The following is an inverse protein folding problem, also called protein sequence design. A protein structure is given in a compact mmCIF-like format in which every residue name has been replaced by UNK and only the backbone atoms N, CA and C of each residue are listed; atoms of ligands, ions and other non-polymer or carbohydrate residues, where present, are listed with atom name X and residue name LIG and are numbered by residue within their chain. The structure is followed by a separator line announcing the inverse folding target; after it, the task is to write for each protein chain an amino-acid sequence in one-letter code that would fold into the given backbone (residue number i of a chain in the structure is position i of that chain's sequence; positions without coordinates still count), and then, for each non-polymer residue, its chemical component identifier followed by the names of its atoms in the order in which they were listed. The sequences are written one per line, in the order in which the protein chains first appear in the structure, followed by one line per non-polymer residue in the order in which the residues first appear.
data_IF_419563787784
#
_entry.id   IF_419563787784
#
_cell.length_a   1.000
_cell.length_b   1.000
_cell.length_c   1.000
_cell.angle_alpha   90.00
_cell.angle_beta   90.00
_cell.angle_gamma   90.00
#
_symmetry.space_group_name_H-M   'P 1'
#
loop_
_entity.id
_entity.type
_entity.pdbx_description
1 polymer ?
#
# COMPACT_ATOMS: atom_id res chain seq x y z
N UNK A 1 -60.43 28.73 13.47
CA UNK A 1 -61.56 28.43 12.49
C UNK A 1 -61.29 28.30 11.37
N UNK A 2 -61.09 27.47 10.17
CA UNK A 2 -61.01 27.25 8.80
C UNK A 2 -59.85 27.32 8.09
N UNK A 3 -59.64 26.66 7.72
CA UNK A 3 -58.81 25.68 6.53
C UNK A 3 -59.60 26.02 5.26
N UNK A 4 -58.47 26.27 3.98
CA UNK A 4 -58.92 25.94 2.66
C UNK A 4 -58.13 25.83 1.48
N UNK A 5 -57.63 24.70 1.33
CA UNK A 5 -56.98 24.04 0.21
C UNK A 5 -58.11 24.50 -1.18
N UNK A 6 -57.43 24.81 -2.51
CA UNK A 6 -58.61 24.22 -3.83
C UNK A 6 -57.54 23.31 -4.38
N UNK A 7 -57.78 22.36 -4.94
CA UNK A 7 -57.37 21.68 -6.02
C UNK A 7 -58.37 21.59 -7.40
N UNK A 8 -57.91 21.57 -8.64
CA UNK A 8 -58.57 20.79 -9.75
C UNK A 8 -58.79 22.52 -10.97
N UNK A 9 -58.24 21.74 -12.35
CA UNK A 9 -57.76 20.39 -12.87
C UNK A 9 -56.93 20.67 -14.28
N UNK A 10 -57.09 19.71 -14.37
CA UNK A 10 -56.88 19.37 -15.92
C UNK A 10 -56.50 19.72 -17.43
N UNK A 11 -55.56 19.28 -18.10
CA UNK A 11 -55.91 19.65 -19.70
C UNK A 11 -54.63 18.57 -20.07
N UNK A 12 -55.25 17.83 -21.54
CA UNK A 12 -54.74 16.67 -22.12
C UNK A 12 -54.49 17.64 -23.37
N UNK A 13 -53.25 17.12 -23.86
CA UNK A 13 -53.30 17.32 -25.12
C UNK A 13 -52.41 16.29 -25.85
N UNK A 14 -52.99 15.27 -26.75
CA UNK A 14 -52.31 14.21 -27.30
C UNK A 14 -52.02 14.80 -28.81
N UNK A 15 -51.20 14.09 -29.53
CA UNK A 15 -51.15 14.77 -31.09
C UNK A 15 -50.04 13.72 -31.59
N UNK A 16 -50.67 12.65 -32.55
CA UNK A 16 -50.14 11.45 -33.26
C UNK A 16 -49.27 11.67 -34.06
N UNK A 17 -47.94 11.04 -34.42
CA UNK A 17 -47.56 10.01 -35.96
C UNK A 17 -48.37 10.19 -37.18
N UNK A 18 -48.09 10.31 -38.24
CA UNK A 18 -47.38 8.97 -38.77
C UNK A 18 -46.34 9.68 -40.02
N UNK A 19 -45.43 8.74 -40.59
CA UNK A 19 -45.44 7.09 -41.06
C UNK A 19 -44.27 6.92 -41.21
N UNK A 20 -43.11 5.62 -41.52
CA UNK A 20 -42.61 4.77 -41.76
C UNK A 20 -41.56 5.17 -43.69
N UNK A 21 -40.66 4.86 -43.83
CA UNK A 21 -40.56 4.02 -44.88
C UNK A 21 -39.13 3.15 -44.52
N UNK A 22 -39.25 2.29 -44.91
CA UNK A 22 -38.00 0.79 -44.79
C UNK A 22 -36.70 1.00 -46.07
N UNK A 23 -35.92 0.44 -45.85
CA UNK A 23 -34.89 -0.99 -46.65
C UNK A 23 -33.52 0.22 -47.13
N UNK A 24 -32.75 -0.30 -46.75
CA UNK A 24 -31.91 -2.02 -46.31
C UNK A 24 -29.99 -1.89 -46.82
N UNK A 25 -29.21 -3.11 -46.39
CA UNK A 25 -28.11 -3.16 -45.70
C UNK A 25 -26.63 -2.97 -46.72
N UNK A 26 -25.97 -3.53 -45.64
CA UNK A 26 -24.40 -4.29 -46.27
C UNK A 26 -23.74 -3.46 -46.07
N UNK A 27 -22.50 -3.31 -45.41
CA UNK A 27 -20.97 -3.69 -45.17
C UNK A 27 -20.18 -4.34 -44.28
N UNK A 28 -20.18 -5.33 -44.31
CA UNK A 28 -18.89 -6.63 -43.61
C UNK A 28 -17.55 -5.89 -43.87
N UNK A 29 -16.84 -5.97 -42.54
CA UNK A 29 -15.59 -5.86 -42.71
C UNK A 29 -14.77 -7.01 -41.90
N UNK A 30 -14.21 -7.80 -42.33
CA UNK A 30 -13.59 -9.11 -41.54
C UNK A 30 -12.19 -8.23 -41.02
N UNK A 31 -11.78 -9.24 -40.04
CA UNK A 31 -10.47 -9.66 -39.15
C UNK A 31 -10.63 -10.49 -38.97
N UNK A 32 -10.47 -12.23 -38.87
CA UNK A 32 -9.18 -12.85 -38.50
C UNK A 32 -9.10 -13.62 -36.84
N UNK A 33 -9.88 -14.07 -36.53
CA UNK A 33 -9.14 -15.17 -35.35
C UNK A 33 -8.14 -15.62 -35.40
N UNK A 34 -7.56 -16.17 -35.10
CA UNK A 34 -6.57 -17.13 -35.39
C UNK A 34 -6.58 -18.24 -33.92
N UNK A 35 -7.33 -19.40 -34.69
CA UNK A 35 -7.04 -20.56 -33.40
C UNK A 35 -6.05 -21.42 -34.32
N UNK A 36 -5.37 -21.69 -33.14
CA UNK A 36 -4.07 -23.22 -33.55
C UNK A 36 -4.87 -24.17 -32.46
N UNK A 37 -4.78 -25.12 -33.41
CA UNK A 37 -5.20 -26.53 -32.64
C UNK A 37 -4.58 -27.58 -33.03
N UNK A 38 -3.58 -28.26 -32.21
CA UNK A 38 -3.30 -29.41 -32.22
C UNK A 38 -3.55 -30.50 -31.26
N UNK A 39 -4.11 -31.15 -31.48
CA UNK A 39 -4.55 -32.36 -30.92
C UNK A 39 -3.82 -33.60 -32.13
N UNK A 40 -2.38 -33.99 -31.10
CA UNK A 40 -1.67 -35.31 -31.62
C UNK A 40 -2.19 -36.28 -30.24
N UNK A 41 -3.38 -37.30 -30.39
CA UNK A 41 -3.14 -38.29 -29.05
C UNK A 41 -2.60 -39.51 -29.78
N UNK A 42 -1.44 -40.28 -29.54
CA UNK A 42 -1.00 -41.97 -29.96
C UNK A 42 -0.77 -42.60 -28.70
N UNK A 43 -1.27 -43.67 -29.00
CA UNK A 43 -1.17 -44.54 -27.99
C UNK A 43 0.52 -45.47 -27.54
N UNK A 44 0.74 -45.98 -26.47
CA UNK A 44 1.46 -46.78 -26.16
C UNK A 44 2.54 -46.96 -25.10
N UNK A 45 2.15 -47.65 -24.00
CA UNK A 45 2.96 -48.47 -23.22
C UNK A 45 3.51 -49.91 -23.81
N UNK A 46 4.63 -50.39 -23.31
CA UNK A 46 4.84 -51.05 -21.66
C UNK A 46 6.10 -51.10 -21.27
N UNK A 47 5.84 -50.92 -19.75
CA UNK A 47 6.89 -51.77 -18.81
C UNK A 47 8.01 -51.27 -18.59
N UNK A 48 8.56 -51.03 -17.30
CA UNK A 48 9.96 -50.91 -16.52
C UNK A 48 10.68 -52.51 -16.27
N UNK A 49 11.69 -52.10 -16.03
CA UNK A 49 12.17 -51.41 -14.42
C UNK A 49 13.89 -51.11 -14.83
N UNK A 50 14.29 -50.44 -14.08
CA UNK A 50 14.72 -50.45 -12.49
C UNK A 50 16.01 -51.06 -11.86
N UNK A 51 17.15 -49.97 -11.77
CA UNK A 51 18.41 -50.48 -10.87
C UNK A 51 19.28 -50.69 -11.85
N UNK A 52 20.94 -50.09 -11.73
CA UNK A 52 21.79 -50.23 -10.90
C UNK A 52 23.05 -49.10 -11.00
N UNK A 53 23.19 -48.55 -10.41
CA UNK A 53 24.36 -47.98 -9.75
C UNK A 53 25.53 -47.89 -10.54
N UNK A 54 26.32 -46.67 -10.26
CA UNK A 54 27.97 -46.22 -10.29
C UNK A 54 28.46 -44.88 -10.65
N UNK A 55 28.46 -43.90 -9.89
CA UNK A 55 29.97 -43.48 -9.16
C UNK A 55 30.50 -42.68 -10.02
N UNK A 56 30.72 -41.54 -9.33
CA UNK A 56 32.07 -40.40 -9.46
C UNK A 56 32.64 -39.75 -11.01
N UNK A 57 32.65 -38.57 -10.77
CA UNK A 57 33.86 -37.57 -11.10
C UNK A 57 33.46 -35.88 -10.52
N UNK A 58 34.29 -35.93 -9.92
CA UNK A 58 34.68 -34.64 -9.53
C UNK A 58 35.72 -34.08 -10.76
N UNK A 59 35.60 -32.95 -11.12
CA UNK A 59 36.60 -32.04 -11.92
C UNK A 59 36.36 -30.70 -11.53
N UNK A 60 37.37 -29.95 -10.83
CA UNK A 60 37.43 -28.98 -10.11
C UNK A 60 38.61 -28.34 -11.03
N UNK A 61 38.21 -27.22 -11.25
CA UNK A 61 39.93 -26.51 -12.12
C UNK A 61 39.98 -24.99 -11.76
N UNK A 62 41.23 -25.26 -10.93
CA UNK A 62 41.60 -23.59 -10.25
C UNK A 62 42.03 -22.85 -11.47
N UNK A 63 42.10 -21.44 -11.10
CA UNK A 63 42.71 -20.42 -11.30
C UNK A 63 43.93 -20.07 -12.28
N UNK A 64 43.78 -19.27 -13.25
CA UNK A 64 44.69 -18.74 -13.81
C UNK A 64 44.72 -17.33 -13.70
N UNK A 65 46.28 -16.36 -13.38
CA UNK A 65 46.05 -14.69 -13.19
C UNK A 65 46.29 -13.67 -14.52
N UNK A 66 45.85 -12.69 -13.80
CA UNK A 66 46.47 -11.16 -14.77
C UNK A 66 46.81 -11.04 -15.80
N UNK A 67 46.55 -10.46 -16.67
CA UNK A 67 47.49 -9.39 -16.87
C UNK A 67 47.02 -8.06 -17.56
N UNK A 68 47.19 -6.96 -17.12
CA UNK A 68 47.52 -5.38 -18.07
C UNK A 68 47.41 -5.45 -19.82
N UNK A 69 46.67 -4.30 -20.23
CA UNK A 69 47.16 -3.34 -20.63
C UNK A 69 46.22 -1.87 -20.80
N UNK A 70 47.27 -0.80 -20.81
CA UNK A 70 46.46 0.53 -20.56
C UNK A 70 46.80 1.57 -21.74
N UNK A 71 46.85 2.62 -21.76
CA UNK A 71 46.81 4.10 -22.71
C UNK A 71 46.26 4.09 -23.98
N UNK A 72 46.73 5.14 -24.66
CA UNK A 72 45.68 6.59 -24.22
C UNK A 72 44.99 7.70 -24.98
N UNK A 73 44.31 8.71 -24.69
CA UNK A 73 44.34 9.97 -25.57
C UNK A 73 42.97 11.02 -25.22
N UNK A 74 43.24 11.87 -24.47
CA UNK A 74 42.68 13.13 -24.55
C UNK A 74 43.00 13.86 -26.15
N UNK A 75 42.24 14.58 -26.31
CA UNK A 75 42.65 16.45 -26.27
C UNK A 75 41.52 17.07 -25.83
N UNK A 76 41.95 18.21 -25.63
CA UNK A 76 41.01 18.64 -24.62
C UNK A 76 40.60 20.26 -26.17
N UNK A 77 39.16 20.76 -25.25
CA UNK A 77 38.73 21.82 -26.13
C UNK A 77 37.76 22.73 -24.54
N UNK A 78 37.64 23.38 -24.04
CA UNK A 78 37.61 24.90 -24.05
C UNK A 78 36.12 25.48 -24.86
N UNK A 79 35.55 25.89 -23.87
CA UNK A 79 35.49 26.49 -22.61
C UNK A 79 33.96 27.58 -22.40
N UNK A 80 33.38 27.44 -21.16
CA UNK A 80 32.22 28.85 -21.01
C UNK A 80 31.41 27.64 -20.59
N UNK A 81 31.10 27.60 -19.09
CA UNK A 81 30.94 28.51 -18.14
C UNK A 81 29.12 29.55 -17.81
N UNK A 82 28.76 28.45 -17.37
CA UNK A 82 27.63 28.61 -16.21
C UNK A 82 27.41 28.36 -14.48
N UNK A 83 27.29 28.87 -14.24
CA UNK A 83 27.62 29.25 -12.08
C UNK A 83 26.73 28.56 -11.76
N UNK A 84 26.75 27.58 -11.43
CA UNK A 84 25.59 26.36 -10.45
C UNK A 84 26.43 26.55 -8.55
N UNK A 85 25.46 27.35 -7.83
CA UNK A 85 25.72 27.44 -6.77
C UNK A 85 26.33 25.84 -5.53
N UNK A 86 27.48 25.99 -5.08
CA UNK A 86 27.87 24.89 -4.32
C UNK A 86 27.17 24.56 -3.47
N UNK A 87 26.56 23.26 -3.30
CA UNK A 87 26.29 22.70 -1.71
C UNK A 87 27.37 21.31 -1.68
N UNK A 88 28.39 21.22 -0.83
CA UNK A 88 28.97 20.09 -0.91
C UNK A 88 28.82 18.59 -1.12
N UNK A 89 29.33 17.89 -2.09
CA UNK A 89 29.05 16.83 -2.27
C UNK A 89 29.54 15.82 -0.62
N UNK A 90 28.86 15.33 0.26
CA UNK A 90 29.17 14.39 1.72
C UNK A 90 29.61 13.36 0.74
N UNK A 91 30.86 12.61 1.30
CA UNK A 91 31.46 11.40 0.17
C UNK A 91 30.76 10.60 1.55
N UNK A 92 31.48 9.30 0.56
CA UNK A 92 30.59 7.72 1.24
C UNK A 92 31.65 7.23 2.26
N UNK A 93 31.94 8.08 3.35
CA UNK A 93 32.27 7.60 4.59
C UNK A 93 30.77 7.96 5.52
N UNK A 94 30.23 8.85 5.03
CA UNK A 94 28.93 9.62 6.29
C UNK A 94 27.96 8.44 6.23
N UNK A 95 27.73 7.49 4.77
CA UNK A 95 26.59 7.17 5.29
C UNK A 95 26.53 5.53 5.54
N UNK A 96 27.50 5.09 6.72
CA UNK A 96 28.11 4.41 7.27
C UNK A 96 28.09 4.60 8.73
N UNK A 97 27.64 4.81 9.64
CA UNK A 97 27.64 5.00 11.04
C UNK A 97 26.66 3.78 11.77
N UNK A 98 27.30 2.65 12.38
CA UNK A 98 26.39 2.12 13.28
C UNK A 98 25.62 2.64 14.13
N UNK A 99 24.56 2.46 14.37
CA UNK A 99 23.63 3.19 15.47
C UNK A 99 24.47 2.47 16.69
N UNK A 100 24.75 3.49 17.34
CA UNK A 100 25.71 3.05 18.78
C UNK A 100 24.77 2.74 19.71
N UNK A 101 24.38 1.46 20.84
CA UNK A 101 23.63 1.25 21.37
C UNK A 101 23.97 2.55 22.82
N UNK A 102 22.77 3.49 22.84
CA UNK A 102 22.98 4.59 24.34
C UNK A 102 23.15 3.58 25.69
N UNK A 103 23.96 4.36 26.50
CA UNK A 103 24.18 3.51 28.14
C UNK A 103 22.77 4.19 28.40
N UNK A 104 22.70 2.95 29.55
CA UNK A 104 21.14 3.54 30.38
C UNK A 104 21.77 4.34 31.11
N UNK A 105 20.42 5.16 31.86
CA UNK A 105 20.40 6.34 32.43
C UNK A 105 19.40 5.19 33.74
N UNK A 106 19.04 4.71 34.80
CA UNK A 106 18.35 4.08 35.61
C UNK A 106 17.22 5.67 36.41
N UNK A 107 16.00 5.21 36.27
CA UNK A 107 15.35 6.01 36.71
C UNK A 107 14.15 7.46 36.00
N UNK A 108 13.49 6.89 35.11
CA UNK A 108 12.31 7.96 35.03
C UNK A 108 10.96 6.81 35.10
N UNK A 109 10.48 7.22 35.60
CA UNK A 109 8.92 6.20 36.29
C UNK A 109 8.19 7.19 35.93
N UNK A 110 8.01 7.92 34.35
CA UNK A 110 6.36 8.92 34.22
C UNK A 110 6.02 8.23 32.94
N UNK A 111 4.56 8.79 32.66
CA UNK A 111 3.46 8.14 32.34
C UNK A 111 4.21 7.48 30.70
N UNK A 112 5.04 8.10 30.76
CA UNK A 112 5.74 7.36 28.93
C UNK A 112 5.62 5.86 29.32
N UNK A 113 5.62 5.28 29.97
CA UNK A 113 6.01 4.01 30.18
C UNK A 113 4.65 2.98 30.45
N UNK A 114 3.71 3.71 30.67
CA UNK A 114 2.65 3.04 30.66
C UNK A 114 1.85 3.73 28.92
N UNK A 115 2.26 4.50 28.92
CA UNK A 115 1.46 4.91 26.87
C UNK A 115 2.59 3.76 26.16
N UNK A 116 3.59 3.97 26.16
CA UNK A 116 4.25 2.62 25.05
C UNK A 116 3.66 1.24 25.99
N UNK A 117 3.74 1.06 26.88
CA UNK A 117 3.14 -0.09 27.50
C UNK A 117 2.26 -0.69 26.72
N UNK A 118 0.93 0.26 26.46
CA UNK A 118 -0.50 0.68 25.64
C UNK A 118 -0.28 0.22 24.47
N UNK A 119 0.50 0.47 23.52
CA UNK A 119 1.13 0.57 22.33
C UNK A 119 1.74 -0.61 21.84
N UNK A 120 2.55 -0.67 22.56
CA UNK A 120 2.89 -2.37 22.53
C UNK A 120 2.52 -3.27 22.31
N UNK A 121 1.18 -3.25 23.47
CA UNK A 121 -0.22 -4.00 23.52
C UNK A 121 -1.04 -4.45 21.80
N UNK A 122 -1.06 -3.27 21.58
CA UNK A 122 -1.81 -2.42 20.30
C UNK A 122 -1.02 -3.27 18.80
N UNK A 123 0.51 -2.97 19.25
CA UNK A 123 0.90 -3.71 17.95
C UNK A 123 1.21 -5.29 18.27
N UNK A 124 1.16 -5.86 19.06
CA UNK A 124 0.83 -7.35 19.92
C UNK A 124 -0.40 -7.75 18.79
N UNK A 125 -1.28 -6.96 19.13
CA UNK A 125 -2.70 -7.57 18.21
C UNK A 125 -2.43 -7.46 16.86
N UNK A 126 -1.86 -6.47 16.39
CA UNK A 126 -2.31 -6.47 14.61
C UNK A 126 -0.79 -7.59 13.96
N UNK A 127 0.17 -7.71 14.92
CA UNK A 127 0.79 -8.83 14.60
C UNK A 127 0.64 -10.26 14.69
N UNK A 128 -0.62 -10.79 14.20
CA UNK A 128 -1.11 -12.40 14.26
C UNK A 128 -1.44 -12.30 12.79
N UNK A 129 -0.09 -13.57 12.54
CA UNK A 129 -0.14 -13.82 11.18
C UNK A 129 -1.39 -15.09 10.90
N UNK A 130 -2.00 -14.64 9.29
CA UNK A 130 -2.67 -15.06 8.81
C UNK A 130 -2.25 -15.95 7.46
N UNK A 131 -0.96 -16.84 8.05
CA UNK A 131 -0.45 -17.65 6.78
C UNK A 131 0.62 -17.45 5.68
N UNK A 132 1.17 -15.88 6.15
CA UNK A 132 2.12 -15.62 4.81
C UNK A 132 3.81 -15.83 5.65
N UNK A 133 3.69 -16.04 6.44
CA UNK A 133 5.01 -16.31 6.81
C UNK A 133 5.41 -15.31 7.83
N UNK A 134 5.24 -14.12 8.17
CA UNK A 134 5.39 -12.74 8.52
C UNK A 134 5.68 -12.55 10.03
N UNK A 135 5.42 -13.34 10.73
CA UNK A 135 5.92 -13.72 12.08
C UNK A 135 7.86 -13.29 12.22
N UNK A 136 8.69 -13.65 11.45
CA UNK A 136 10.23 -13.08 11.66
C UNK A 136 9.76 -11.67 10.68
N UNK A 137 9.37 -11.14 10.20
CA UNK A 137 8.91 -9.90 9.98
C UNK A 137 8.50 -9.02 10.87
N UNK A 138 7.13 -9.40 12.01
CA UNK A 138 7.32 -9.04 12.59
C UNK A 138 8.01 -8.52 14.23
N UNK A 139 8.88 -9.48 13.79
CA UNK A 139 10.45 -9.22 15.13
C UNK A 139 11.12 -8.26 14.60
N UNK A 140 11.74 -8.25 13.57
CA UNK A 140 12.41 -7.32 13.06
C UNK A 140 11.56 -5.85 13.11
N UNK A 141 10.62 -5.96 12.34
CA UNK A 141 9.76 -4.51 12.83
C UNK A 141 9.50 -3.89 14.17
N UNK A 142 9.39 -4.55 14.86
CA UNK A 142 9.08 -4.74 16.60
C UNK A 142 9.26 -3.36 17.24
N UNK A 143 8.60 -2.49 17.56
CA UNK A 143 8.44 -1.06 18.32
C UNK A 143 8.02 -0.50 17.31
N UNK A 144 7.44 -0.71 16.12
CA UNK A 144 7.50 0.13 15.09
C UNK A 144 6.66 0.98 14.93
N UNK A 145 5.20 0.93 15.73
CA UNK A 145 4.41 1.39 16.25
C UNK A 145 4.78 2.72 16.73
N UNK A 146 5.19 2.04 17.65
CA UNK A 146 5.86 2.81 18.83
C UNK A 146 6.28 4.24 18.16
N UNK A 147 7.43 3.90 17.56
CA UNK A 147 8.07 5.05 16.99
C UNK A 147 7.94 6.12 15.95
N UNK A 148 6.76 5.27 15.30
CA UNK A 148 6.21 5.74 14.07
C UNK A 148 4.65 7.21 14.52
N UNK A 149 4.66 6.42 16.03
CA UNK A 149 3.01 6.98 15.94
C UNK A 149 3.81 8.39 17.18
N UNK A 150 4.79 7.84 17.68
CA UNK A 150 5.46 8.90 18.74
C UNK A 150 5.84 9.86 17.76
N UNK A 151 6.86 9.92 16.77
CA UNK A 151 7.52 10.62 15.68
C UNK A 151 6.49 11.41 15.54
N UNK A 152 4.99 11.08 15.04
CA UNK A 152 4.15 11.92 14.36
C UNK A 152 3.36 12.76 15.22
N UNK A 153 3.21 12.11 16.23
CA UNK A 153 2.54 12.92 17.77
C UNK A 153 3.42 14.08 17.88
N UNK A 154 4.50 14.33 17.90
CA UNK A 154 5.67 15.17 18.28
C UNK A 154 5.35 16.30 16.95
N UNK A 155 5.13 16.45 15.87
CA UNK A 155 5.24 17.22 15.01
C UNK A 155 3.70 17.74 15.48
N UNK A 156 3.91 19.22 15.50
CA UNK A 156 3.07 20.42 16.19
C UNK A 156 1.97 20.68 14.78
N UNK A 157 2.26 21.04 13.71
CA UNK A 157 1.08 20.85 12.89
C UNK A 157 1.32 20.16 11.26
N UNK A 158 1.51 18.58 11.14
CA UNK A 158 2.32 17.66 10.49
C UNK A 158 0.95 17.76 9.21
N UNK A 159 1.28 17.77 8.02
CA UNK A 159 0.65 17.58 6.60
C UNK A 159 0.92 16.04 6.15
N UNK A 160 0.15 15.40 5.73
CA UNK A 160 -0.12 13.99 6.07
C UNK A 160 -0.38 13.88 4.47
N UNK A 161 0.62 13.08 3.57
CA UNK A 161 0.36 12.73 2.21
C UNK A 161 0.38 10.90 2.27
N UNK A 162 -1.00 10.47 1.82
CA UNK A 162 -1.43 9.11 1.91
C UNK A 162 -0.90 8.60 0.64
N UNK A 163 -0.36 7.07 0.53
CA UNK A 163 -0.02 6.66 -1.01
C UNK A 163 -0.57 4.87 -0.57
N UNK A 164 -1.56 4.36 -1.33
CA UNK A 164 -2.00 2.89 -1.40
C UNK A 164 -2.95 2.65 -2.58
N UNK A 165 -3.30 1.70 -2.89
CA UNK A 165 -3.78 0.58 -4.24
C UNK A 165 -3.08 -0.15 -3.87
N UNK A 166 -3.61 -1.13 -4.47
CA UNK A 166 -2.86 -2.72 -5.25
C UNK A 166 -3.82 -3.07 -6.30
N UNK A 167 -3.46 -3.16 -7.63
CA UNK A 167 -4.81 -3.52 -8.56
C UNK A 167 -4.63 -5.03 -8.83
N UNK A 168 -5.21 -5.69 -8.82
CA UNK A 168 -5.19 -7.18 -8.63
C UNK A 168 -5.74 -7.45 -10.26
N UNK A 169 -4.91 -7.85 -11.28
CA UNK A 169 -5.11 -8.10 -12.75
C UNK A 169 -6.06 -9.80 -12.67
N UNK A 170 -5.69 -10.66 -12.04
CA UNK A 170 -6.50 -11.59 -11.84
C UNK A 170 -7.87 -11.58 -11.06
N UNK A 171 -8.50 -10.30 -10.74
CA UNK A 171 -9.63 -10.35 -9.95
C UNK A 171 -10.81 -10.54 -11.37
N UNK A 172 -12.36 -10.94 -10.77
CA UNK A 172 -13.40 -10.91 -11.83
C UNK A 172 -14.14 -9.53 -11.14
N UNK A 173 -14.52 -8.49 -11.91
CA UNK A 173 -13.74 -8.31 -12.87
C UNK A 173 -12.52 -7.84 -12.21
N UNK A 174 -11.47 -7.54 -13.01
CA UNK A 174 -9.85 -6.73 -12.66
C UNK A 174 -10.29 -5.21 -12.20
N UNK A 175 -9.23 -5.25 -10.41
CA UNK A 175 -9.96 -3.86 -9.70
C UNK A 175 -9.07 -4.20 -8.78
N UNK A 176 -9.00 -3.03 -7.95
CA UNK A 176 -8.27 -2.03 -6.90
C UNK A 176 -8.70 -3.56 -5.90
N UNK A 177 -7.54 -3.44 -5.00
CA UNK A 177 -8.16 -4.63 -3.84
C UNK A 177 -8.93 -3.56 -2.63
N UNK A 178 -9.21 -4.89 -1.34
CA UNK A 178 -10.22 -3.88 -0.62
C UNK A 178 -8.93 -3.74 0.39
N UNK A 179 -7.64 -4.25 0.90
CA UNK A 179 -6.74 -3.86 1.33
C UNK A 179 -6.00 -2.40 0.89
N UNK A 180 -6.07 -1.45 1.87
CA UNK A 180 -4.93 -0.30 1.48
C UNK A 180 -5.85 0.86 1.57
N UNK A 181 -7.09 0.93 0.44
CA UNK A 181 -7.84 1.81 0.14
C UNK A 181 -8.84 2.43 1.35
N UNK A 182 -9.23 1.20 1.96
CA UNK A 182 -9.78 1.31 3.19
C UNK A 182 -9.54 1.76 4.47
N UNK A 183 -8.29 0.99 4.85
CA UNK A 183 -7.76 1.99 5.78
C UNK A 183 -6.80 2.66 5.41
N UNK A 184 -6.56 3.65 4.51
CA UNK A 184 -6.05 4.85 4.56
C UNK A 184 -7.11 5.82 4.30
N UNK A 185 -8.57 5.55 4.05
CA UNK A 185 -9.95 6.17 4.37
C UNK A 185 -10.17 6.04 5.72
N UNK A 186 -9.79 5.55 6.76
CA UNK A 186 -10.02 5.41 8.12
C UNK A 186 -9.18 6.50 8.56
N UNK A 187 -7.95 6.27 8.39
CA UNK A 187 -6.80 7.32 8.73
C UNK A 187 -6.84 8.66 8.39
N UNK A 188 -7.05 9.06 7.41
CA UNK A 188 -7.68 10.07 6.87
C UNK A 188 -9.18 10.55 7.86
N UNK A 189 -9.65 9.98 7.67
CA UNK A 189 -11.05 10.27 8.34
C UNK A 189 -11.07 10.67 9.96
N UNK A 190 -9.75 9.99 10.23
CA UNK A 190 -9.06 10.10 11.79
C UNK A 190 -8.07 11.66 11.88
N UNK A 191 -7.59 11.94 10.63
CA UNK A 191 -6.87 13.11 10.29
C UNK A 191 -7.50 14.75 10.19
N UNK A 192 -8.29 14.24 9.33
CA UNK A 192 -9.27 15.36 8.78
C UNK A 192 -9.98 15.87 10.09
N UNK A 193 -10.41 14.79 11.09
CA UNK A 193 -11.64 15.10 12.80
C UNK A 193 -10.66 15.72 12.65
N UNK A 194 -9.28 15.44 13.06
CA UNK A 194 -8.51 16.24 13.81
C UNK A 194 -7.57 17.72 13.42
N UNK A 195 -8.04 18.38 12.29
CA UNK A 195 -8.08 19.47 11.29
C UNK A 195 -6.54 19.19 10.20
N UNK A 196 -6.10 18.04 10.42
CA UNK A 196 -4.85 17.35 9.92
C UNK A 196 -5.30 17.60 8.41
N UNK A 197 -4.71 18.39 7.51
CA UNK A 197 -4.14 18.22 5.92
C UNK A 197 -4.18 17.24 5.51
N UNK A 198 -4.63 16.13 4.67
CA UNK A 198 -4.33 15.44 4.09
C UNK A 198 -4.62 15.50 2.93
N UNK A 199 -3.48 14.47 1.56
CA UNK A 199 -3.99 14.14 -0.15
C UNK A 199 -3.34 12.71 -0.29
N UNK A 200 -4.10 12.01 -0.93
CA UNK A 200 -3.67 11.12 -1.13
C UNK A 200 -3.13 10.48 -2.93
N UNK A 201 -2.30 9.68 -2.99
CA UNK A 201 -1.98 8.89 -4.35
C UNK A 201 -1.95 8.05 -4.25
N UNK A 202 -2.32 7.44 -5.51
CA UNK A 202 -2.86 6.24 -6.08
C UNK A 202 -2.87 5.86 -7.47
N UNK A 203 -2.84 4.40 -7.61
CA UNK A 203 -2.69 4.02 -9.13
C UNK A 203 -3.94 4.93 -9.90
N UNK A 204 -3.87 4.89 -10.90
CA UNK A 204 -5.25 5.50 -11.83
C UNK A 204 -6.70 4.88 -11.63
N UNK A 205 -6.01 3.34 -12.17
CA UNK A 205 -6.89 2.13 -11.86
C UNK A 205 -7.41 1.75 -10.52
N UNK A 206 -6.76 2.35 -9.42
CA UNK A 206 -7.54 2.21 -7.95
C UNK A 206 -7.85 3.89 -7.38
N UNK A 207 -8.02 4.76 -8.35
CA UNK A 207 -8.56 5.90 -8.01
C UNK A 207 -10.21 5.85 -7.40
N UNK A 208 -10.91 5.21 -8.23
CA UNK A 208 -12.30 5.45 -7.77
C UNK A 208 -12.81 4.42 -6.54
N UNK A 209 -12.32 3.46 -6.40
CA UNK A 209 -11.79 2.59 -4.69
C UNK A 209 -11.70 3.50 -3.83
N UNK A 210 -10.27 4.25 -4.43
CA UNK A 210 -10.09 5.21 -2.56
C UNK A 210 -11.03 6.10 -2.79
N UNK A 211 -11.49 7.12 -3.96
CA UNK A 211 -12.55 8.07 -3.67
C UNK A 211 -13.80 7.25 -3.05
N UNK A 212 -14.59 6.15 -3.21
CA UNK A 212 -15.54 6.07 -2.74
C UNK A 212 -15.16 5.61 -1.36
N UNK A 213 -14.14 5.00 -0.47
CA UNK A 213 -13.57 5.01 0.30
C UNK A 213 -13.76 6.28 1.27
N UNK A 214 -13.28 6.96 0.84
CA UNK A 214 -12.88 8.28 1.04
C UNK A 214 -14.03 8.83 1.28
N UNK A 215 -15.43 8.85 0.23
CA UNK A 215 -16.63 9.67 0.51
C UNK A 215 -17.13 9.06 1.67
N UNK A 216 -17.42 7.71 1.51
CA UNK A 216 -17.83 6.73 2.52
C UNK A 216 -17.62 6.95 4.24
N UNK A 217 -16.13 7.70 4.26
CA UNK A 217 -15.41 8.34 5.50
C UNK A 217 -15.62 8.94 5.98
N UNK A 218 -16.27 10.34 5.17
CA UNK A 218 -17.16 11.41 5.40
C UNK A 218 -15.50 12.32 5.19
N UNK A 219 -14.90 11.98 3.98
CA UNK A 219 -13.46 12.38 3.67
C UNK A 219 -13.37 13.16 1.69
N UNK A 220 -14.29 12.85 1.48
CA UNK A 220 -14.49 13.88 0.36
C UNK A 220 -13.63 14.45 -0.50
N UNK A 221 -13.48 15.67 0.92
CA UNK A 221 -13.01 16.78 0.43
C UNK A 221 -11.54 16.61 -0.22
N UNK A 222 -10.36 15.62 0.57
CA UNK A 222 -9.22 14.71 0.66
C UNK A 222 -8.70 15.12 -0.89
N UNK A 223 -7.67 15.48 -1.63
CA UNK A 223 -7.73 15.55 -3.15
C UNK A 223 -6.91 14.95 -3.48
N UNK A 224 -7.03 13.68 -4.22
CA UNK A 224 -6.77 12.42 -4.80
C UNK A 224 -5.50 13.01 -6.14
N UNK A 225 -4.02 12.18 -5.98
CA UNK A 225 -3.30 12.69 -7.24
C UNK A 225 -3.35 10.94 -7.80
N UNK A 226 -4.12 10.65 -8.68
CA UNK A 226 -4.18 9.46 -9.77
C UNK A 226 -2.77 9.36 -10.71
N UNK A 227 -2.03 8.30 -10.47
CA UNK A 227 -1.07 7.75 -11.57
C UNK A 227 -1.03 6.77 -12.51
N UNK A 228 -0.63 6.67 -13.78
CA UNK A 228 -0.44 6.11 -14.47
C UNK A 228 0.70 5.15 -14.44
N UNK A 229 0.79 3.96 -14.93
CA UNK A 229 2.13 3.38 -14.36
C UNK A 229 3.45 3.85 -15.43
N UNK A 230 3.44 4.72 -16.60
CA UNK A 230 3.83 5.26 -17.33
C UNK A 230 4.00 6.69 -17.24
N UNK A 231 3.42 7.15 -16.08
CA UNK A 231 3.70 8.55 -16.04
C UNK A 231 4.86 9.06 -14.49
N UNK A 232 5.27 9.94 -15.10
CA UNK A 232 6.33 10.20 -13.79
C UNK A 232 5.84 10.84 -13.06
N UNK A 233 6.22 10.55 -11.40
CA UNK A 233 5.93 11.40 -10.36
C UNK A 233 5.88 12.64 -10.21
N UNK A 234 7.42 13.30 -11.03
CA UNK A 234 8.28 14.72 -10.45
C UNK A 234 6.61 15.87 -9.81
N UNK A 235 5.69 15.88 -11.02
CA UNK A 235 4.36 16.65 -10.90
C UNK A 235 3.67 16.79 -9.40
N UNK A 236 3.71 14.94 -8.99
CA UNK A 236 3.04 14.97 -7.67
C UNK A 236 3.51 15.09 -6.62
N UNK A 237 4.91 14.79 -6.84
CA UNK A 237 6.34 15.65 -5.90
C UNK A 237 6.24 16.71 -5.33
N UNK A 238 6.33 18.08 -6.54
CA UNK A 238 5.98 19.28 -6.63
C UNK A 238 4.31 19.62 -6.12
N UNK A 239 3.83 19.27 -6.05
CA UNK A 239 2.43 19.45 -5.99
C UNK A 239 2.59 18.95 -4.19
N UNK A 240 2.81 18.17 -4.07
CA UNK A 240 2.57 17.68 -2.34
C UNK A 240 3.47 18.56 -1.72
N UNK A 241 5.23 19.23 -2.32
CA UNK A 241 5.74 19.65 -1.40
C UNK A 241 4.88 21.82 -1.68
N UNK A 242 4.41 21.69 -2.56
CA UNK A 242 4.10 22.87 -2.64
C UNK A 242 2.48 22.60 -1.81
N UNK A 243 1.96 22.31 -1.49
CA UNK A 243 0.89 21.50 -0.15
C UNK A 243 2.01 21.32 1.38
N UNK A 244 2.94 21.63 1.33
CA UNK A 244 3.47 21.54 2.73
C UNK A 244 3.31 20.53 3.53
N UNK A 245 3.25 19.31 2.59
CA UNK A 245 3.21 17.55 2.93
C UNK A 245 4.88 17.42 3.47
N UNK A 246 4.64 17.05 5.34
CA UNK A 246 6.25 16.66 6.02
C UNK A 246 5.95 15.11 6.14
N UNK A 247 5.05 14.52 5.93
CA UNK A 247 5.05 13.38 6.73
C UNK A 247 3.90 12.54 5.24
N UNK A 248 4.67 11.72 4.98
CA UNK A 248 3.82 10.42 4.07
C UNK A 248 3.77 9.17 4.60
N UNK A 249 2.48 8.68 4.59
CA UNK A 249 2.08 7.33 4.85
C UNK A 249 1.88 6.31 3.73
N UNK A 250 2.34 5.34 3.35
CA UNK A 250 1.96 4.07 2.63
C UNK A 250 1.47 3.03 3.34
N UNK A 251 0.07 2.77 2.70
CA UNK A 251 -0.74 1.62 3.35
C UNK A 251 -1.15 0.45 2.20
N UNK A 252 -0.52 -0.44 2.29
CA UNK A 252 -0.94 -1.58 0.97
C UNK A 252 -0.74 -1.15 -0.29
N UNK A 253 0.73 -0.82 -0.69
CA UNK A 253 1.56 0.03 -1.81
C UNK A 253 2.48 -0.74 -1.88
N UNK A 254 2.51 -1.48 -3.36
CA UNK A 254 3.33 -2.66 -3.66
C UNK A 254 4.66 -1.44 -4.20
N UNK A 255 5.67 -2.20 -3.79
CA UNK A 255 7.43 -1.55 -4.26
C UNK A 255 7.60 -2.48 -4.72
N UNK A 256 9.00 -1.84 -5.36
CA UNK A 256 9.83 -2.71 -6.97
C UNK A 256 10.69 -3.76 -5.61
N UNK A 257 10.81 -4.92 -6.46
CA UNK A 257 11.93 -5.74 -5.73
C UNK A 257 13.68 -5.71 -5.99
N UNK A 258 14.27 -6.35 -5.82
CA UNK A 258 15.57 -6.27 -5.90
C UNK A 258 16.06 -5.97 -7.74
N UNK A 259 15.45 -6.39 -8.76
CA UNK A 259 15.21 -5.86 -9.71
C UNK A 259 14.76 -4.69 -10.44
N UNK A 260 14.22 -4.40 -10.01
CA UNK A 260 13.05 -2.96 -9.86
C UNK A 260 11.54 -2.98 -10.01
N UNK A 261 11.19 -4.48 -10.22
CA UNK A 261 9.61 -4.72 -10.68
C UNK A 261 9.14 -4.77 -9.40
N UNK A 262 7.80 -4.40 -9.39
CA UNK A 262 6.94 -4.87 -8.35
C UNK A 262 6.10 -6.17 -8.44
N UNK A 263 5.93 -6.89 -7.95
CA UNK A 263 5.21 -7.98 -7.73
C UNK A 263 4.21 -8.07 -6.62
N UNK A 264 3.05 -8.63 -7.13
CA UNK A 264 2.31 -9.56 -6.41
C UNK A 264 2.58 -10.52 -5.83
N UNK A 265 2.03 -11.37 -4.53
CA UNK A 265 2.14 -12.59 -3.29
C UNK A 265 2.45 -13.69 -4.23
N UNK A 266 2.39 -13.79 -5.58
CA UNK A 266 2.55 -14.88 -6.51
C UNK A 266 3.70 -14.91 -7.03
N UNK A 267 4.47 -14.13 -7.29
CA UNK A 267 5.53 -13.32 -7.95
C UNK A 267 5.52 -12.74 -9.32
N UNK A 268 4.41 -12.70 -9.53
CA UNK A 268 3.86 -12.10 -10.67
C UNK A 268 4.09 -10.61 -10.97
N UNK A 269 4.87 -10.01 -11.80
CA UNK A 269 4.96 -8.72 -12.33
C UNK A 269 3.86 -8.25 -12.84
N UNK A 270 3.61 -7.10 -11.69
CA UNK A 270 2.14 -6.16 -11.81
C UNK A 270 2.99 -4.41 -12.33
N UNK A 271 3.68 -4.59 -13.48
CA UNK A 271 4.63 -3.44 -13.42
C UNK A 271 3.03 -2.30 -14.44
N UNK A 272 2.35 -2.88 -15.37
CA UNK A 272 1.66 -2.73 -16.48
C UNK A 272 0.36 -1.83 -15.64
N UNK A 273 0.37 -2.15 -14.26
CA UNK A 273 -0.89 -1.36 -13.51
C UNK A 273 0.20 -0.99 -12.07
N UNK A 274 0.89 -0.90 -12.27
CA UNK A 274 1.93 -0.24 -10.68
C UNK A 274 2.75 1.46 -10.84
N UNK A 275 1.39 2.31 -10.91
CA UNK A 275 2.31 3.87 -10.89
C UNK A 275 3.65 3.71 -10.21
N UNK A 276 4.90 4.49 -10.40
CA UNK A 276 5.94 4.61 -9.80
C UNK A 276 5.70 5.24 -8.43
N UNK A 277 4.92 5.43 -7.61
CA UNK A 277 4.36 5.89 -6.39
C UNK A 277 5.59 5.44 -5.11
N UNK A 278 7.04 4.49 -5.55
CA UNK A 278 7.75 4.68 -4.56
C UNK A 278 9.02 5.60 -4.92
N UNK A 279 8.38 5.93 -5.96
CA UNK A 279 9.38 7.31 -5.76
C UNK A 279 8.77 8.17 -5.18
N UNK A 280 7.65 8.68 -5.30
CA UNK A 280 7.43 9.59 -4.43
C UNK A 280 7.36 9.40 -3.23
N UNK A 281 7.33 7.64 -2.51
CA UNK A 281 7.24 7.89 -1.16
C UNK A 281 8.91 8.18 -1.09
N UNK A 282 9.93 7.77 -1.89
CA UNK A 282 11.42 7.86 -1.26
C UNK A 282 11.68 9.05 -1.72
N UNK A 283 11.17 10.27 -2.51
CA UNK A 283 11.43 11.85 -2.25
C UNK A 283 11.68 12.36 -0.68
N UNK A 284 13.22 12.77 -0.68
CA UNK A 284 13.44 12.94 0.62
C UNK A 284 13.38 14.31 1.41
N UNK A 285 11.62 14.59 1.34
CA UNK A 285 11.10 15.84 1.72
C UNK A 285 10.03 15.75 2.46
N UNK A 286 10.05 14.65 3.30
CA UNK A 286 9.52 14.16 4.23
C UNK A 286 9.54 12.78 4.81
N UNK A 287 9.20 13.06 6.35
CA UNK A 287 9.20 11.62 7.19
C UNK A 287 8.46 10.72 6.38
N UNK A 288 8.67 9.53 6.41
CA UNK A 288 7.83 8.34 5.65
C UNK A 288 7.45 6.98 6.64
N UNK A 289 6.36 7.01 6.66
CA UNK A 289 5.90 5.54 7.51
C UNK A 289 4.62 4.76 6.74
N UNK A 290 5.48 3.67 6.70
CA UNK A 290 5.02 2.52 5.80
C UNK A 290 4.24 1.44 6.61
N UNK A 291 3.13 0.91 6.12
CA UNK A 291 2.25 -0.42 6.43
C UNK A 291 2.60 -1.09 5.56
N UNK A 292 2.46 -2.53 6.07
CA UNK A 292 2.28 -3.96 5.04
C UNK A 292 2.22 -4.99 5.65
N UNK A 293 1.79 -6.07 4.86
CA UNK A 293 1.54 -7.50 5.76
C UNK A 293 2.32 -8.72 4.76
N UNK A 294 2.82 -8.10 3.46
CA UNK A 294 3.39 -9.02 2.65
C UNK A 294 5.04 -9.39 2.62
N UNK A 295 5.66 -8.05 2.40
CA UNK A 295 6.54 -8.07 2.65
C UNK A 295 7.62 -7.32 0.99
N UNK A 296 5.94 -6.94 0.17
CA UNK A 296 6.51 -6.86 -1.48
C UNK A 296 5.91 -5.12 -1.25
N UNK A 297 5.48 -4.59 0.08
CA UNK A 297 5.10 -3.42 0.14
C UNK A 297 6.35 -2.34 0.45
N UNK A 298 5.84 -1.11 0.12
CA UNK A 298 6.55 0.32 0.53
C UNK A 298 7.02 -0.12 1.66
N UNK A 299 8.22 0.40 2.18
CA UNK A 299 8.65 0.48 3.50
C UNK A 299 9.79 -1.35 4.13
N UNK A 300 9.05 -2.60 3.14
CA UNK A 300 9.81 -3.76 3.81
C UNK A 300 10.87 -3.55 3.49
N UNK A 301 11.79 -2.80 2.39
CA UNK A 301 13.15 -2.68 2.51
C UNK A 301 14.30 -2.19 3.95
N UNK A 302 13.53 -1.89 4.80
CA UNK A 302 13.59 -1.95 6.00
C UNK A 302 13.56 -2.98 6.80
N UNK A 303 13.28 -4.30 6.66
CA UNK A 303 13.63 -5.33 7.07
C UNK A 303 14.84 -6.11 6.33
N UNK A 304 15.63 -6.85 6.93
CA UNK A 304 16.80 -7.76 6.43
C UNK A 304 16.55 -8.60 5.59
N UNK A 305 16.86 -8.28 4.49
CA UNK A 305 16.30 -8.91 3.08
C UNK A 305 16.32 -10.74 3.47
N UNK A 306 16.99 -11.36 4.29
CA UNK A 306 16.78 -12.84 4.37
C UNK A 306 15.65 -12.93 5.27
N UNK A 307 15.43 -12.22 5.67
CA UNK A 307 13.89 -12.56 6.47
C UNK A 307 12.44 -12.67 5.80
N UNK A 308 12.58 -11.87 5.12
CA UNK A 308 11.16 -11.35 3.75
C UNK A 308 12.03 -13.02 2.93
N UNK A 309 13.65 -13.35 2.21
CA UNK A 309 13.59 -14.03 1.60
C UNK A 309 13.28 -15.56 1.82
N UNK A 310 13.65 -15.85 3.27
CA UNK A 310 13.73 -17.18 4.17
C UNK A 310 12.25 -17.27 4.02
N UNK A 311 11.46 -16.78 4.90
CA UNK A 311 9.92 -16.60 5.66
C UNK A 311 8.83 -16.92 4.40
N UNK A 312 8.95 -15.40 3.66
CA UNK A 312 7.72 -15.29 2.86
C UNK A 312 7.85 -16.40 1.52
N UNK A 313 6.70 -16.70 1.17
CA UNK A 313 6.22 -17.66 -0.01
C UNK A 313 6.83 -16.31 -1.25
N UNK A 314 7.82 -16.93 -1.86
CA UNK A 314 8.50 -16.34 -3.17
C UNK A 314 9.12 -15.19 -2.76
N UNK A 315 9.44 -15.09 -1.26
CA UNK A 315 10.02 -13.48 -0.77
C UNK A 315 11.36 -13.11 -1.14
N UNK A 316 12.02 -14.12 -1.88
CA UNK A 316 13.37 -13.78 -2.47
C UNK A 316 12.77 -12.67 -3.53
N UNK A 317 11.92 -13.23 -4.21
CA UNK A 317 11.60 -12.20 -5.84
C UNK A 317 10.40 -11.36 -5.17
N UNK A 318 9.77 -11.48 -4.35
CA UNK A 318 8.56 -9.97 -4.21
C UNK A 318 9.41 -9.31 -3.08
N UNK A 319 10.83 -9.24 -2.49
CA UNK A 319 10.87 -8.46 -1.33
C UNK A 319 10.95 -7.09 -1.75
N UNK A 320 10.19 -6.23 -1.46
CA UNK A 320 10.58 -4.93 -1.77
C UNK A 320 11.87 -4.57 -1.25
N UNK A 321 12.35 -3.56 -1.89
CA UNK A 321 14.04 -2.47 -1.58
C UNK A 321 14.15 -1.65 -0.96
N UNK A 322 12.27 -0.69 -1.08
CA UNK A 322 12.34 0.69 -0.90
C UNK A 322 12.00 0.95 0.93
N UNK A 323 13.17 1.48 1.81
CA UNK A 323 12.71 1.15 3.24
C UNK A 323 11.71 2.80 3.45
N UNK A 324 11.84 2.71 4.51
CA UNK A 324 10.71 3.67 5.44
C UNK A 324 11.47 4.05 6.80
N UNK A 325 11.31 5.37 7.11
CA UNK A 325 11.79 6.03 8.44
C UNK A 325 11.64 5.07 9.71
N UNK A 326 9.85 4.94 9.24
CA UNK A 326 9.18 3.86 10.29
C UNK A 326 8.47 2.86 9.35
N UNK A 327 8.73 1.90 9.70
CA UNK A 327 7.76 0.58 9.17
C UNK A 327 7.11 0.21 10.42
N UNK A 328 5.95 -0.31 10.20
CA UNK A 328 4.56 -1.06 10.80
C UNK A 328 4.19 -2.43 10.21
N UNK A 329 4.97 -3.17 10.67
CA UNK A 329 4.14 -4.65 9.95
C UNK A 329 3.23 -5.22 10.48
N UNK A 330 2.42 -5.39 9.59
CA UNK A 330 0.72 -6.00 10.22
C UNK A 330 0.19 -7.50 9.48
N UNK A 331 -0.49 -8.35 10.23
CA UNK A 331 -1.23 -9.44 9.74
C UNK A 331 -1.89 -9.07 7.99
N UNK A 332 -2.58 -7.78 8.90
CA UNK A 332 -3.53 -7.17 7.03
C UNK A 332 -3.14 -5.43 7.56
N UNK A 333 -2.86 -5.28 6.38
CA UNK A 333 -2.34 -3.41 6.12
C UNK A 333 -3.57 -2.40 6.97
N UNK A 334 -4.72 -3.28 6.51
CA UNK A 334 -5.90 -2.68 7.30
C UNK A 334 -6.00 -2.55 8.67
N UNK A 335 -5.09 -3.48 9.72
CA UNK A 335 -5.00 -3.93 11.10
C UNK A 335 -4.10 -2.43 11.71
N UNK A 336 -2.73 -2.22 10.59
CA UNK A 336 -2.36 -1.27 10.57
C UNK A 336 -2.77 0.22 10.76
N UNK A 337 -3.32 0.48 10.49
CA UNK A 337 -4.44 1.45 10.58
C UNK A 337 -5.28 1.50 11.35
N UNK A 338 -5.88 0.50 11.74
CA UNK A 338 -6.28 0.57 13.01
C UNK A 338 -5.47 1.14 14.60
N UNK A 339 -4.20 0.48 14.50
CA UNK A 339 -3.10 0.81 15.31
C UNK A 339 -2.40 1.74 15.27
N UNK A 340 -2.44 2.53 14.08
CA UNK A 340 -1.77 4.14 14.21
C UNK A 340 -2.68 4.70 14.74
N UNK A 341 -4.57 5.02 14.40
CA UNK A 341 -4.94 5.67 14.93
C UNK A 341 -5.13 5.30 16.66
N UNK A 342 -5.24 4.08 16.76
CA UNK A 342 -5.07 3.91 18.35
C UNK A 342 -3.90 4.43 19.16
N UNK A 343 -2.71 4.58 18.71
CA UNK A 343 -1.65 4.66 19.15
C UNK A 343 -1.39 6.66 19.26
N UNK A 344 -1.77 7.23 18.32
CA UNK A 344 -2.43 8.45 18.10
C UNK A 344 -3.30 8.97 18.96
N UNK A 345 -4.80 8.46 19.62
CA UNK A 345 -5.49 8.91 20.26
C UNK A 345 -5.61 8.72 21.68
N UNK A 346 -4.09 8.02 22.07
CA UNK A 346 -3.05 7.61 23.41
C UNK A 346 -2.07 8.63 23.39
N UNK A 347 -1.57 9.18 22.54
CA UNK A 347 -0.20 10.03 22.32
C UNK A 347 -0.64 11.63 21.98
N UNK A 348 -1.39 11.99 21.55
CA UNK A 348 -1.92 13.16 21.00
C UNK A 348 -3.87 13.12 21.79
N UNK A 349 -4.14 13.75 23.32
CA UNK A 349 -5.50 13.99 23.81
C UNK A 349 -6.11 14.62 23.27
N UNK A 350 -5.59 15.81 22.45
CA UNK A 350 -6.29 17.01 21.36
C UNK A 350 -6.77 16.14 20.28
N UNK A 351 -6.22 15.33 19.72
CA UNK A 351 -7.09 14.67 18.45
C UNK A 351 -7.89 12.98 19.07
N UNK A 352 -7.50 12.64 19.94
CA UNK A 352 -8.42 11.58 20.56
C UNK A 352 -9.51 11.45 20.24
N UNK A 353 -10.50 12.11 20.11
CA UNK A 353 -11.75 11.81 19.57
C UNK A 353 -11.88 11.81 17.92
N UNK A 354 -10.94 12.68 17.31
CA UNK A 354 -10.96 12.06 15.94
C UNK A 354 -10.49 11.02 15.49
N UNK A 355 -9.51 10.54 16.14
CA UNK A 355 -8.92 9.30 16.16
C UNK A 355 -9.78 8.13 16.11
N UNK A 356 -10.32 8.50 17.32
CA UNK A 356 -11.68 7.50 17.92
C UNK A 356 -13.21 6.65 16.78
N UNK A 357 -12.98 8.43 16.44
CA UNK A 357 -14.29 8.29 14.61
C UNK A 357 -13.49 7.38 14.02
N UNK A 358 -12.31 7.26 13.37
CA UNK A 358 -11.87 6.70 12.67
C UNK A 358 -11.48 5.19 13.17
N UNK A 359 -11.78 4.96 14.04
CA UNK A 359 -11.72 3.06 14.89
C UNK A 359 -13.17 2.83 15.59
N UNK A 360 -14.06 3.19 14.41
CA UNK A 360 -15.66 3.01 13.97
C UNK A 360 -15.49 1.40 13.21
N UNK A 361 -16.50 0.68 14.17
CA UNK A 361 -16.42 -0.50 13.81
C UNK A 361 -17.50 -0.86 12.36
N UNK A 362 -18.62 0.20 12.74
CA UNK A 362 -20.04 0.57 11.76
C UNK A 362 -19.35 1.45 10.86
N UNK A 363 -18.47 2.11 11.01
CA UNK A 363 -17.83 3.41 9.58
C UNK A 363 -17.17 2.39 8.74
N UNK A 364 -16.17 1.45 9.43
CA UNK A 364 -15.46 0.29 8.55
C UNK A 364 -16.05 -0.44 7.61
N UNK A 365 -17.04 -1.64 8.54
CA UNK A 365 -17.59 -2.14 7.53
C UNK A 365 -18.56 -1.47 6.76
N UNK A 366 -19.34 0.20 6.44
CA UNK A 366 -19.52 0.95 5.67
C UNK A 366 -18.74 0.92 4.22
N UNK A 367 -17.43 1.55 4.62
CA UNK A 367 -16.67 1.90 3.87
C UNK A 367 -16.34 0.85 3.01
N UNK A 368 -16.12 -0.27 3.60
CA UNK A 368 -16.27 -1.79 2.83
C UNK A 368 -17.02 -2.10 1.67
N UNK A 369 -18.12 -1.88 2.26
CA UNK A 369 -20.07 -2.22 2.08
C UNK A 369 -19.91 -0.92 0.56
N UNK A 370 -19.33 0.02 0.84
CA UNK A 370 -19.47 0.90 -0.26
C UNK A 370 -18.68 0.76 -1.30
N UNK A 371 -17.24 0.55 -1.05
CA UNK A 371 -16.13 0.20 -1.72
C UNK A 371 -16.68 -1.07 -2.80
N UNK A 372 -17.02 -2.09 -2.31
CA UNK A 372 -17.98 -3.35 -3.13
C UNK A 372 -18.72 -2.98 -3.88
N UNK A 373 -20.01 -2.36 -3.34
CA UNK A 373 -21.16 -1.76 -4.01
C UNK A 373 -20.77 -0.46 -5.57
N UNK A 374 -19.94 0.38 -4.68
CA UNK A 374 -19.87 1.22 -5.71
C UNK A 374 -18.54 1.46 -6.60
N UNK A 375 -17.50 1.02 -5.55
CA UNK A 375 -16.18 0.89 -6.47
C UNK A 375 -15.81 -0.63 -7.51
N UNK A 376 -15.28 -0.54 -7.98
CA UNK A 376 -14.58 -1.62 -8.71
C UNK A 376 -13.57 -2.22 -7.70
N UNK A 377 -13.96 -3.01 -6.68
CA UNK A 377 -12.73 -3.65 -6.07
C UNK A 377 -13.07 -4.91 -5.97
N UNK A 378 -12.09 -5.56 -5.40
CA UNK A 378 -12.11 -7.42 -5.31
C UNK A 378 -11.47 -7.57 -3.93
N UNK A 379 -11.46 -8.88 -3.98
CA UNK A 379 -10.31 -9.61 -2.92
C UNK A 379 -9.00 -10.00 -3.19
N UNK A 380 -8.02 -9.60 -2.69
CA UNK A 380 -6.36 -9.25 -3.17
C UNK A 380 -6.25 -11.28 -2.80
N UNK A 381 -7.03 -11.93 -2.29
CA UNK A 381 -6.66 -13.47 -2.12
C UNK A 381 -7.86 -14.05 -2.99
N UNK A 382 -9.48 -13.62 -2.45
CA UNK A 382 -10.06 -14.68 -3.09
C UNK A 382 -10.32 -14.48 -4.56
N UNK A 383 -9.62 -12.94 -5.15
CA UNK A 383 -10.12 -12.42 -6.37
C UNK A 383 -11.67 -12.12 -7.00
N UNK A 384 -12.79 -12.20 -5.66
CA UNK A 384 -13.68 -11.53 -6.14
C UNK A 384 -14.13 -10.57 -5.34
N UNK A 385 -15.13 -10.05 -6.09
CA UNK A 385 -15.63 -9.05 -5.52
C UNK A 385 -16.56 -9.48 -3.84
N UNK A 386 -16.17 -9.30 -3.21
CA UNK A 386 -16.98 -9.99 -1.73
C UNK A 386 -16.59 -9.03 -0.54
N UNK A 387 -17.29 -8.37 0.66
CA UNK A 387 -16.84 -7.89 1.68
C UNK A 387 -16.04 -8.89 2.43
N UNK A 388 -14.78 -8.39 1.66
CA UNK A 388 -13.79 -9.20 2.85
C UNK A 388 -12.54 -8.33 2.46
N UNK A 389 -11.54 -8.28 3.41
CA UNK A 389 -9.86 -8.03 3.24
C UNK A 389 -8.86 -9.68 3.55
N UNK A 390 -8.54 -9.69 2.16
CA UNK A 390 -7.34 -10.68 2.64
C UNK A 390 -8.22 -12.50 2.96
N UNK A 391 -9.34 -12.24 2.17
CA UNK A 391 -10.06 -13.85 2.55
C UNK A 391 -10.62 -13.59 3.92
N UNK A 392 -10.76 -13.17 4.57
CA UNK A 392 -11.09 -12.74 5.63
C UNK A 392 -12.66 -11.79 5.64
N UNK A 393 -13.79 -12.64 6.50
CA UNK A 393 -15.25 -11.76 7.03
C UNK A 393 -14.57 -10.82 7.57
N UNK A 394 -15.26 -9.68 7.60
CA UNK A 394 -15.53 -8.41 8.50
C UNK A 394 -15.86 -9.19 9.93
N UNK A 395 -16.31 -9.82 10.22
CA UNK A 395 -16.34 -10.05 11.60
C UNK A 395 -15.13 -10.51 12.58
N UNK A 396 -14.24 -10.76 11.44
CA UNK A 396 -12.54 -10.67 12.22
C UNK A 396 -12.05 -9.50 12.30
N UNK A 397 -11.70 -8.48 11.04
CA UNK A 397 -11.68 -7.19 11.27
C UNK A 397 -12.55 -6.21 12.34
N UNK A 398 -13.46 -6.66 12.42
CA UNK A 398 -14.33 -6.32 13.66
C UNK A 398 -13.57 -6.64 15.08
N UNK A 399 -13.32 -7.71 15.30
CA UNK A 399 -12.70 -8.91 16.35
C UNK A 399 -11.31 -7.93 16.39
N UNK A 400 -10.43 -7.62 15.61
CA UNK A 400 -9.38 -7.11 15.95
C UNK A 400 -9.14 -5.53 16.45
N UNK A 401 -10.26 -5.05 15.65
CA UNK A 401 -10.51 -3.52 16.04
C UNK A 401 -11.08 -3.28 17.50
N UNK A 402 -11.97 -4.02 17.48
CA UNK A 402 -12.67 -4.47 19.28
C UNK A 402 -11.19 -4.32 20.23
N UNK A 403 -10.38 -5.44 19.88
CA UNK A 403 -8.97 -5.65 20.46
C UNK A 403 -8.16 -4.27 21.23
N UNK A 404 -8.01 -3.90 19.89
CA UNK A 404 -7.47 -2.50 19.75
C UNK A 404 -7.72 -1.41 20.43
N UNK A 405 -8.71 -0.71 20.46
CA UNK A 405 -9.75 0.04 21.19
C UNK A 405 -9.73 0.05 22.71
N UNK A 406 -10.55 -1.57 22.80
CA UNK A 406 -10.10 -2.19 24.61
C UNK A 406 -8.72 -1.70 25.02
N UNK A 407 -7.73 -1.46 24.54
CA UNK A 407 -6.18 -0.96 24.52
C UNK A 407 -6.37 0.96 25.13
N UNK A 408 -6.90 1.33 24.33
CA UNK A 408 -7.20 2.95 24.00
C UNK A 408 -8.55 3.56 25.06
N UNK A 409 -9.12 2.58 25.15
CA UNK A 409 -10.68 3.34 26.11
C UNK A 409 -10.84 2.65 27.65
N UNK A 410 -9.14 2.16 27.86
CA UNK A 410 -8.90 1.47 29.50
C UNK A 410 -10.39 2.63 30.19
N UNK A 411 -11.01 2.13 31.16
CA UNK A 411 -11.92 2.68 31.99
C UNK A 411 -11.64 4.08 33.11
N UNK A 412 -10.00 4.04 33.29
CA UNK A 412 -9.73 4.70 34.31
C UNK A 412 -9.72 6.40 34.23
N UNK A 413 -9.84 6.83 33.20
CA UNK A 413 -10.01 8.58 32.29
C UNK A 413 -11.54 8.70 32.37
N UNK A 414 -12.39 8.64 33.24
CA UNK A 414 -14.06 8.95 33.17
C UNK A 414 -14.12 9.44 34.83
#
# INVERSE_FOLDING_TARGET
MHTSWKRVGNDRKIKCLPGRQERSPIVMARLVRATYSSTCAATGGPDKPGHDERETQRRTVSEMCASRRACPGHPRFGGGGWMAGTRLAMTERERSRPLDPFPGSPHAHGPASGTRTRIDRIEAVIHRDVGRGMAPVFQAARGGLWRAARALAAAEAPRIGLITGFFVPGGDPPAAETDGPAGAALLVRGFAGAGVRCRLATDAACESACRVALDQAGAEATPIDAVAPEEPVDAVIERWRQDGIDWVIAIERCGPGADGRPRNMRGTDISAHTAPLDRLFSAALWQTIAIGDGGNELGMGSVPRPVIADNVPVGEAIGCVVPADHLIAAGVSHWGAYAVLAALALLRPDWAAAMLAGLDPDLDSAVIDAMVRDGPVVDGVTLRREQTIDAMDMAVHREVMAAVRSVCVSPNNR
#
